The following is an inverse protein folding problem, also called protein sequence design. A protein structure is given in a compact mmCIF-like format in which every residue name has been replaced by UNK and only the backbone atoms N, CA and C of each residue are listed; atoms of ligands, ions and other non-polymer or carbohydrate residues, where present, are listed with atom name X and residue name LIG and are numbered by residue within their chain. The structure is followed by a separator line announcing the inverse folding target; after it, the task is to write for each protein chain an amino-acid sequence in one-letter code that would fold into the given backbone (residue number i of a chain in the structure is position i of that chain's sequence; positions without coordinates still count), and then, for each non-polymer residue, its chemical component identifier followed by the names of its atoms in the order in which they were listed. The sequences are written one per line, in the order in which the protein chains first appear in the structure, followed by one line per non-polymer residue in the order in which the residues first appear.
data_IF_089820820865
#
_entry.id   IF_089820820865
#
_cell.length_a   1.000
_cell.length_b   1.000
_cell.length_c   1.000
_cell.angle_alpha   90.00
_cell.angle_beta   90.00
_cell.angle_gamma   90.00
#
_symmetry.space_group_name_H-M   'P 1'
#
loop_
_entity.id
_entity.type
_entity.pdbx_description
1 polymer ?
#
# COMPACT_ATOMS: atom_id res chain seq x y z
N UNK A 1 3.20 21.75 -21.32
CA UNK A 1 3.34 20.66 -20.58
C UNK A 1 2.54 19.93 -19.60
N UNK A 2 2.64 18.15 -19.99
CA UNK A 2 1.56 17.75 -19.09
C UNK A 2 2.57 17.76 -17.35
N UNK A 3 1.16 17.93 -16.29
CA UNK A 3 2.23 17.96 -15.21
C UNK A 3 2.83 16.76 -14.99
N UNK A 4 4.17 16.67 -14.70
CA UNK A 4 4.69 14.97 -14.52
C UNK A 4 4.51 15.47 -12.54
N UNK A 5 3.60 14.20 -12.41
CA UNK A 5 3.64 13.95 -11.14
C UNK A 5 4.90 14.48 -10.57
N UNK A 6 4.68 14.82 -9.12
CA UNK A 6 5.86 15.41 -8.67
C UNK A 6 6.30 13.62 -8.33
N UNK A 7 7.84 13.81 -7.84
CA UNK A 7 8.52 12.56 -7.48
C UNK A 7 8.16 12.66 -5.56
N UNK A 8 7.75 11.35 -5.60
CA UNK A 8 6.90 10.76 -4.27
C UNK A 8 8.06 11.38 -3.02
N UNK A 9 9.08 11.40 -3.54
CA UNK A 9 9.91 11.62 -2.03
C UNK A 9 10.51 10.16 -1.80
N UNK A 10 9.51 9.39 -1.73
CA UNK A 10 9.65 7.74 -1.30
C UNK A 10 10.52 7.46 -2.43
N UNK A 11 11.19 6.75 -1.03
CA UNK A 11 12.44 5.91 -1.66
C UNK A 11 12.11 4.09 -1.30
N UNK A 12 12.05 3.47 -2.14
CA UNK A 12 12.17 2.19 -2.21
C UNK A 12 13.27 1.47 -1.46
N UNK A 13 13.13 1.24 -0.06
CA UNK A 13 14.59 0.04 0.30
C UNK A 13 14.18 -1.27 -0.61
N UNK A 14 15.32 -1.98 0.38
CA UNK A 14 15.38 -3.63 -0.21
C UNK A 14 14.46 -4.49 0.44
N UNK A 15 13.63 -4.10 1.60
CA UNK A 15 13.05 -4.63 2.34
C UNK A 15 11.30 -4.20 1.23
N UNK A 16 10.90 -3.24 0.94
CA UNK A 16 9.98 -2.37 0.45
C UNK A 16 9.99 -3.52 -1.40
N UNK A 17 11.32 -3.63 -1.65
CA UNK A 17 11.85 -4.35 -3.11
C UNK A 17 11.23 -5.75 -3.20
N UNK A 18 11.47 -6.36 -1.70
CA UNK A 18 11.33 -7.89 -1.43
C UNK A 18 9.34 -7.79 -1.44
N UNK A 19 8.82 -7.47 -1.67
CA UNK A 19 7.42 -6.88 -1.17
C UNK A 19 6.88 -6.62 -2.44
N UNK A 20 7.48 -5.80 -3.47
CA UNK A 20 7.13 -5.69 -4.57
C UNK A 20 7.03 -6.56 -5.36
N UNK A 21 8.30 -7.56 -5.19
CA UNK A 21 8.69 -8.59 -6.23
C UNK A 21 7.73 -9.68 -6.04
N UNK A 22 7.52 -10.07 -4.54
CA UNK A 22 5.95 -11.19 -4.25
C UNK A 22 5.43 -10.60 -4.41
N UNK A 23 4.82 -9.21 -4.80
CA UNK A 23 3.01 -8.95 -5.42
C UNK A 23 3.36 -9.04 -6.63
N UNK A 24 4.59 -9.24 -7.30
CA UNK A 24 4.19 -9.29 -8.78
C UNK A 24 4.88 -10.56 -9.23
N UNK A 25 4.85 -11.63 -8.52
CA UNK A 25 4.94 -13.26 -8.61
C UNK A 25 3.59 -13.75 -8.14
N UNK A 26 2.75 -12.79 -7.25
CA UNK A 26 1.33 -13.10 -6.86
C UNK A 26 0.47 -12.48 -8.22
N UNK A 27 1.05 -12.22 -9.42
CA UNK A 27 -0.07 -11.60 -10.33
C UNK A 27 -0.20 -10.00 -10.33
N UNK A 28 -0.35 -9.29 -9.35
CA UNK A 28 -0.53 -8.15 -9.01
C UNK A 28 -0.10 -6.94 -10.26
N UNK A 29 -0.76 -5.94 -10.64
CA UNK A 29 -0.45 -4.73 -11.25
C UNK A 29 0.21 -4.13 -11.45
N UNK A 30 1.18 -3.52 -11.93
CA UNK A 30 2.16 -2.51 -11.87
C UNK A 30 1.83 -1.74 -11.06
N UNK A 31 0.69 -1.29 -11.85
CA UNK A 31 -0.05 0.27 -11.48
C UNK A 31 -0.59 0.07 -10.05
N UNK A 32 -1.18 -1.02 -9.69
CA UNK A 32 -1.80 -1.29 -8.07
C UNK A 32 -0.47 -1.22 -7.21
N UNK A 33 0.58 -2.20 -7.06
CA UNK A 33 1.53 -2.19 -6.46
C UNK A 33 2.15 -0.40 -6.03
N UNK A 34 2.34 -0.04 -7.32
CA UNK A 34 2.84 1.69 -6.89
C UNK A 34 1.90 2.50 -6.19
N UNK A 35 0.64 2.04 -6.34
CA UNK A 35 -0.59 2.60 -5.38
C UNK A 35 -0.66 2.58 -4.36
N UNK A 36 -0.45 1.25 -4.17
CA UNK A 36 0.12 0.61 -2.48
C UNK A 36 1.26 1.51 -1.80
N UNK A 37 2.44 1.78 -3.07
CA UNK A 37 3.95 2.09 -1.81
C UNK A 37 3.56 3.84 -2.52
N UNK A 38 2.55 4.31 -2.53
CA UNK A 38 2.69 5.76 -3.25
C UNK A 38 4.16 6.27 -4.07
N UNK A 39 4.34 5.52 -5.05
CA UNK A 39 5.36 5.65 -6.08
C UNK A 39 5.12 5.65 -7.72
N UNK A 40 5.84 6.49 -8.50
CA UNK A 40 5.01 6.03 -9.75
C UNK A 40 5.40 5.07 -10.25
N UNK A 41 4.65 4.91 -11.36
CA UNK A 41 5.18 3.23 -11.81
C UNK A 41 6.39 2.53 -12.63
N UNK A 42 6.81 4.18 -12.97
CA UNK A 42 8.30 3.45 -13.53
C UNK A 42 9.17 3.03 -12.15
N UNK A 43 8.89 3.10 -11.07
CA UNK A 43 9.37 2.38 -9.96
C UNK A 43 9.78 1.36 -9.97
N UNK A 44 7.96 0.75 -10.01
CA UNK A 44 7.65 -0.66 -10.27
C UNK A 44 8.63 -1.36 -11.04
N UNK A 45 8.36 -0.86 -12.31
CA UNK A 45 8.50 -0.82 -13.77
C UNK A 45 9.78 -1.41 -13.37
N UNK A 46 11.11 -0.82 -13.09
CA UNK A 46 12.71 -0.61 -12.87
C UNK A 46 12.73 -2.40 -11.71
N UNK A 47 11.99 -2.34 -11.00
CA UNK A 47 12.34 -3.26 -10.16
C UNK A 47 11.59 -4.92 -10.71
N UNK A 48 10.65 -4.87 -11.46
CA UNK A 48 10.23 -6.06 -12.04
C UNK A 48 11.00 -6.16 -13.70
N UNK A 49 11.56 -5.56 -14.16
CA UNK A 49 12.60 -6.08 -15.27
C UNK A 49 14.19 -5.56 -14.65
N UNK A 50 14.56 -5.85 -13.22
CA UNK A 50 15.75 -6.06 -12.83
C UNK A 50 16.57 -4.87 -12.60
N UNK A 51 16.12 -3.85 -13.37
CA UNK A 51 16.99 -2.60 -13.53
C UNK A 51 17.30 -2.08 -11.84
N UNK A 52 16.24 -2.14 -11.21
CA UNK A 52 16.45 -1.44 -9.53
C UNK A 52 16.34 -3.20 -8.78
N UNK A 53 17.40 -3.26 -7.92
CA UNK A 53 17.16 -4.34 -7.07
C UNK A 53 17.14 -5.32 -7.13
N UNK A 54 17.84 -5.87 -8.33
CA UNK A 54 18.22 -6.84 -9.02
C UNK A 54 18.49 -8.35 -7.88
N UNK A 55 19.13 -8.18 -7.03
CA UNK A 55 19.85 -9.20 -5.86
C UNK A 55 18.34 -9.40 -5.26
N UNK A 56 17.40 -8.47 -4.81
CA UNK A 56 16.82 -8.77 -3.79
C UNK A 56 15.59 -9.88 -3.73
N UNK A 57 15.77 -10.88 -3.37
CA UNK A 57 14.74 -11.81 -3.37
C UNK A 57 13.37 -11.59 -2.75
N UNK A 58 12.18 -11.91 -3.42
CA UNK A 58 10.69 -11.78 -3.15
C UNK A 58 10.87 -12.16 -1.89
N UNK A 59 10.07 -11.42 -0.97
CA UNK A 59 9.37 -11.59 0.35
C UNK A 59 8.52 -12.83 0.75
N UNK A 60 8.57 -13.72 1.19
CA UNK A 60 8.03 -15.30 1.84
C UNK A 60 6.22 -14.39 1.90
N UNK A 61 5.48 -15.18 1.37
CA UNK A 61 3.96 -14.66 1.25
C UNK A 61 3.38 -14.39 2.47
N UNK A 62 4.06 -14.36 3.52
CA UNK A 62 3.27 -14.26 5.08
C UNK A 62 2.34 -13.13 5.20
N UNK A 63 3.17 -11.99 5.05
CA UNK A 63 2.72 -10.53 5.37
C UNK A 63 2.81 -9.40 3.97
N UNK A 64 2.43 -9.87 3.09
CA UNK A 64 1.84 -8.98 1.98
C UNK A 64 0.88 -7.94 2.23
N UNK A 65 0.71 -7.08 1.27
CA UNK A 65 -0.37 -6.46 1.18
C UNK A 65 -1.58 -7.20 0.30
N UNK A 66 -2.46 -7.05 0.82
CA UNK A 66 -3.76 -7.45 0.42
C UNK A 66 -3.76 -7.04 -1.45
N UNK A 67 -4.56 -8.19 -1.97
CA UNK A 67 -4.46 -7.69 -3.49
C UNK A 67 -5.38 -6.69 -3.89
N UNK A 68 -5.15 -5.46 -5.14
CA UNK A 68 -5.61 -4.40 -5.34
C UNK A 68 -7.06 -5.28 -6.35
N UNK A 69 -7.75 -4.33 -6.77
CA UNK A 69 -6.98 -2.89 -6.83
C UNK A 69 -6.98 -2.37 -5.99
N UNK A 70 -6.41 -1.14 -5.94
CA UNK A 70 -6.92 0.03 -4.54
C UNK A 70 -7.38 1.13 -5.46
N UNK A 71 -8.18 2.26 -4.36
CA UNK A 71 -8.96 3.39 -4.63
C UNK A 71 -7.71 4.82 -5.11
N UNK A 72 -8.15 5.29 -5.93
CA UNK A 72 -7.51 6.81 -6.66
C UNK A 72 -7.04 7.22 -4.74
N UNK A 73 -6.03 7.65 -5.22
CA UNK A 73 -6.15 9.07 -4.22
C UNK A 73 -7.38 9.82 -3.20
N UNK A 74 -8.00 10.05 -4.17
CA UNK A 74 -9.47 11.09 -3.37
C UNK A 74 -10.17 10.17 -3.07
N UNK A 75 -10.31 8.54 -3.85
CA UNK A 75 -11.36 7.62 -3.00
C UNK A 75 -10.65 7.03 -1.65
N UNK A 76 -9.04 6.61 -1.47
CA UNK A 76 -8.31 6.22 -0.55
C UNK A 76 -8.69 7.31 0.67
N UNK A 77 -8.46 8.60 0.50
CA UNK A 77 -8.91 9.67 1.29
C UNK A 77 -10.11 9.38 2.33
N UNK A 78 -11.37 9.42 1.10
CA UNK A 78 -12.72 9.13 1.37
C UNK A 78 -12.90 7.65 2.38
N UNK A 79 -12.04 7.16 1.71
CA UNK A 79 -12.13 5.25 2.80
C UNK A 79 -10.90 5.32 4.07
N UNK A 80 -10.17 5.95 3.61
CA UNK A 80 -9.58 6.17 5.30
C UNK A 80 -10.47 7.56 6.06
N UNK A 81 -11.09 7.94 5.65
CA UNK A 81 -11.83 9.19 6.67
C UNK A 81 -13.02 7.89 7.38
N UNK A 82 -13.58 7.46 6.48
CA UNK A 82 -14.94 6.29 6.91
C UNK A 82 -14.37 5.63 8.16
N UNK A 83 -12.92 4.88 7.56
CA UNK A 83 -12.56 4.56 8.68
C UNK A 83 -11.90 4.59 9.95
N UNK A 84 -11.61 5.91 10.22
CA UNK A 84 -11.15 6.45 11.11
C UNK A 84 -12.47 6.77 12.01
N UNK A 85 -13.29 7.38 11.22
CA UNK A 85 -15.19 7.17 11.84
C UNK A 85 -15.27 6.34 12.22
N UNK A 86 -14.86 5.26 11.89
CA UNK A 86 -16.01 3.90 11.92
C UNK A 86 -14.70 3.54 13.58
N UNK A 87 -13.82 3.72 13.17
CA UNK A 87 -12.79 3.25 14.73
C UNK A 87 -12.86 4.03 15.59
N UNK A 88 -13.79 5.28 15.98
CA UNK A 88 -13.74 6.32 16.74
C UNK A 88 -15.15 5.74 17.25
N UNK A 89 -15.88 5.36 16.52
CA UNK A 89 -17.66 4.62 16.51
C UNK A 89 -17.04 3.80 17.53
N UNK A 90 -16.30 3.17 17.18
CA UNK A 90 -16.66 1.62 17.64
C UNK A 90 -15.58 1.77 18.70
N UNK A 91 -14.65 2.23 19.17
CA UNK A 91 -14.15 2.88 20.43
C UNK A 91 -14.90 2.91 21.58
N UNK A 92 -16.04 4.12 21.07
CA UNK A 92 -16.90 4.75 22.17
C UNK A 92 -17.81 3.54 22.50
N UNK A 93 -18.37 2.54 21.46
CA UNK A 93 -19.51 1.65 22.08
C UNK A 93 -18.47 0.79 23.33
N UNK A 94 -17.14 -0.02 22.46
CA UNK A 94 -16.21 -0.25 23.93
C UNK A 94 -16.44 0.57 25.42
N UNK A 95 -16.48 1.33 24.78
CA UNK A 95 -16.30 2.21 26.38
C UNK A 95 -17.68 2.31 27.22
N UNK A 96 -18.75 2.50 26.26
CA UNK A 96 -19.83 2.17 26.89
C UNK A 96 -20.07 1.34 27.47
N UNK A 97 -20.37 -0.26 26.51
CA UNK A 97 -20.08 -1.70 26.72
C UNK A 97 -19.09 -1.90 28.40
N UNK A 98 -17.70 -1.14 28.81
CA UNK A 98 -17.13 -1.47 29.84
C UNK A 98 -17.70 -0.84 30.98
N UNK A 99 -18.48 0.21 30.88
CA UNK A 99 -18.74 0.86 32.04
C UNK A 99 -20.30 0.23 32.58
N UNK A 100 -20.76 -0.83 31.71
CA UNK A 100 -22.30 -1.74 31.99
C UNK A 100 -21.72 -3.03 32.45
N UNK A 101 -20.67 -3.09 32.17
CA UNK A 101 -20.35 -4.66 32.02
C UNK A 101 -19.63 -4.77 33.37
N UNK A 102 -19.57 -3.92 34.61
CA UNK A 102 -18.76 -3.95 36.10
C UNK A 102 -19.91 -5.16 36.80
#
# INVERSE_FOLDING_TARGET
MGQRAHPSGIRLRESDAAIVKAMLARGDRQHDIAAWFGVNGGRIGEIASGRAHRGVQPESGANLPPSGPYPTGRDATIALRALVAAKVAISSAEDIVRQYAR
#
